data_IF_946125705355
#
_entry.id   IF_946125705355
#
_cell.length_a   1.000
_cell.length_b   1.000
_cell.length_c   1.000
_cell.angle_alpha   90.00
_cell.angle_beta   90.00
_cell.angle_gamma   90.00
#
_symmetry.space_group_name_H-M   'P 1'
#
loop_
_entity.id
_entity.type
_entity.pdbx_description
1 polymer ?
#
# COMPACT_ATOMS: atom_id res chain seq x y z
N UNK A 1 -19.42 -1.52 -18.38
CA UNK A 1 -17.82 -2.64 -18.53
C UNK A 1 -16.98 -2.03 -19.88
N UNK A 2 -17.51 -1.87 -21.36
CA UNK A 2 -17.03 -0.90 -22.22
C UNK A 2 -16.22 0.08 -22.08
N UNK A 3 -17.31 1.15 -21.84
CA UNK A 3 -16.62 2.40 -21.78
C UNK A 3 -15.60 2.38 -20.48
N UNK A 4 -15.66 1.76 -18.94
CA UNK A 4 -14.81 2.18 -18.55
C UNK A 4 -13.29 1.69 -18.86
N UNK A 5 -13.46 0.03 -19.80
CA UNK A 5 -12.17 -0.31 -20.23
C UNK A 5 -11.65 0.47 -21.47
N UNK A 6 -12.55 1.16 -22.17
CA UNK A 6 -11.73 2.20 -23.29
C UNK A 6 -11.33 3.52 -22.54
N UNK A 7 -11.97 4.39 -20.89
CA UNK A 7 -11.47 4.94 -20.67
C UNK A 7 -9.98 4.52 -19.74
N UNK A 8 -9.96 3.52 -19.57
CA UNK A 8 -8.65 3.23 -18.60
C UNK A 8 -7.52 3.17 -19.27
N UNK A 9 -8.31 2.00 -21.07
CA UNK A 9 -6.84 2.16 -21.86
C UNK A 9 -6.81 3.50 -22.59
N UNK A 10 -7.01 4.44 -22.99
CA UNK A 10 -7.12 5.58 -23.30
C UNK A 10 -5.84 6.69 -22.47
N UNK A 11 -6.15 5.98 -21.31
CA UNK A 11 -5.12 6.36 -19.69
C UNK A 11 -3.60 5.60 -19.93
N UNK A 12 -3.53 4.49 -20.89
CA UNK A 12 -2.47 3.93 -20.89
C UNK A 12 -2.60 2.50 -20.30
N UNK A 13 -3.76 2.44 -19.53
CA UNK A 13 -3.52 0.93 -18.76
C UNK A 13 -4.23 -0.23 -19.52
N UNK A 14 -2.51 -0.96 -19.48
CA UNK A 14 -2.49 -2.54 -19.60
C UNK A 14 -3.92 -3.33 -19.06
N UNK A 15 -4.93 -3.20 -19.28
CA UNK A 15 -6.51 -4.20 -19.01
C UNK A 15 -6.23 -5.23 -18.82
N UNK A 16 -5.38 -5.88 -19.17
CA UNK A 16 -5.37 -7.56 -19.49
C UNK A 16 -4.33 -7.51 -18.34
N UNK A 17 -2.99 -7.11 -17.63
CA UNK A 17 -2.39 -7.17 -17.05
C UNK A 17 -3.28 -6.55 -15.26
N UNK A 18 -3.38 -5.73 -15.38
CA UNK A 18 -3.62 -4.66 -14.45
C UNK A 18 -4.69 -4.60 -13.98
N UNK A 19 -6.18 -4.77 -14.86
CA UNK A 19 -7.44 -5.10 -14.55
C UNK A 19 -8.01 -6.32 -14.01
N UNK A 20 -8.66 -6.83 -12.75
CA UNK A 20 -8.86 -8.39 -12.87
C UNK A 20 -10.32 -8.16 -12.73
N UNK A 21 -11.33 -8.90 -12.76
CA UNK A 21 -12.49 -9.37 -11.86
C UNK A 21 -12.91 -9.56 -10.69
N UNK A 22 -13.10 -9.21 -9.93
CA UNK A 22 -12.86 -9.64 -8.30
C UNK A 22 -14.13 -10.02 -7.63
N UNK A 23 -15.40 -10.09 -8.32
CA UNK A 23 -16.66 -10.36 -7.99
C UNK A 23 -17.26 -9.91 -8.92
N UNK A 24 -18.06 -11.47 -9.87
CA UNK A 24 -19.53 -10.88 -10.57
C UNK A 24 -20.98 -11.61 -9.84
N UNK A 25 -21.43 -10.75 -9.19
CA UNK A 25 -23.04 -11.29 -8.86
C UNK A 25 -24.03 -10.83 -9.96
N UNK A 26 -24.89 -11.86 -9.87
CA UNK A 26 -25.97 -11.67 -10.89
C UNK A 26 -27.38 -12.04 -9.76
N UNK A 27 -28.05 -10.69 -9.33
CA UNK A 27 -29.10 -10.60 -8.82
C UNK A 27 -30.08 -11.61 -9.97
N UNK A 28 -29.82 -11.30 -11.16
CA UNK A 28 -30.89 -12.05 -12.40
C UNK A 28 -31.83 -12.76 -11.82
N UNK A 29 -31.94 -13.95 -11.34
CA UNK A 29 -32.38 -15.20 -10.99
C UNK A 29 -33.14 -15.16 -9.73
N UNK A 30 -33.25 -13.85 -9.33
CA UNK A 30 -34.05 -13.50 -8.33
C UNK A 30 -35.60 -12.23 -8.65
N UNK A 31 -35.60 -11.66 -9.25
CA UNK A 31 -36.42 -10.44 -9.76
C UNK A 31 -36.14 -10.11 -11.01
N UNK A 32 -37.62 -9.83 -11.56
CA UNK A 32 -37.80 -9.14 -12.96
C UNK A 32 -36.87 -7.48 -13.64
N UNK A 33 -36.14 -7.15 -12.29
CA UNK A 33 -35.71 -5.70 -12.52
C UNK A 33 -34.39 -6.11 -11.78
N UNK A 34 -33.75 -7.24 -11.79
CA UNK A 34 -32.24 -7.02 -11.32
C UNK A 34 -31.28 -6.50 -11.82
N UNK A 35 -30.03 -5.59 -11.30
CA UNK A 35 -28.96 -4.97 -11.35
C UNK A 35 -27.97 -6.04 -11.43
N UNK A 36 -27.18 -6.51 -12.32
CA UNK A 36 -25.48 -7.02 -12.71
C UNK A 36 -24.67 -6.35 -11.74
N UNK A 37 -24.42 -6.68 -11.08
CA UNK A 37 -22.89 -5.98 -10.03
C UNK A 37 -21.83 -7.11 -10.38
N UNK A 38 -20.79 -6.10 -11.29
CA UNK A 38 -19.27 -6.44 -10.96
C UNK A 38 -17.99 -5.56 -10.30
N UNK A 39 -17.71 -6.44 -9.87
CA UNK A 39 -16.04 -5.80 -8.82
C UNK A 39 -15.19 -5.85 -9.90
N UNK A 40 -14.02 -4.89 -9.89
CA UNK A 40 -12.97 -5.12 -10.41
C UNK A 40 -12.22 -4.53 -9.64
N UNK A 41 -10.82 -5.37 -9.49
CA UNK A 41 -9.70 -4.63 -9.06
C UNK A 41 -8.41 -4.38 -10.18
N UNK A 42 -8.14 -2.71 -9.93
CA UNK A 42 -7.13 -2.40 -10.75
C UNK A 42 -5.79 -1.90 -9.83
N UNK A 43 -4.42 -2.63 -10.74
CA UNK A 43 -3.48 -2.34 -10.21
C UNK A 43 -2.34 -1.22 -10.98
N UNK A 44 -2.46 -0.53 -10.39
CA UNK A 44 -1.65 1.04 -10.86
C UNK A 44 0.05 1.29 -9.93
N UNK A 45 0.85 1.86 -10.92
CA UNK A 45 2.03 1.87 -10.09
C UNK A 45 2.16 3.24 -9.45
N UNK A 46 1.65 4.16 -9.41
CA UNK A 46 2.34 5.77 -9.26
C UNK A 46 0.54 6.31 -8.64
N UNK A 47 0.73 7.09 -7.46
CA UNK A 47 -0.29 7.78 -7.03
C UNK A 47 -1.01 8.71 -8.33
N UNK A 48 -0.13 9.06 -9.65
CA UNK A 48 -0.40 10.05 -10.50
C UNK A 48 -1.37 9.26 -11.45
N UNK A 49 -0.75 7.47 -11.57
CA UNK A 49 -1.74 6.77 -12.27
C UNK A 49 -3.60 6.91 -11.44
N UNK A 50 -2.97 6.83 -10.17
CA UNK A 50 -4.43 6.64 -9.43
C UNK A 50 -5.24 7.72 -9.77
N UNK A 51 -4.83 8.98 -9.58
CA UNK A 51 -5.52 10.53 -9.76
C UNK A 51 -6.31 10.59 -10.93
N UNK A 52 -5.63 10.39 -12.16
CA UNK A 52 -6.00 10.12 -13.66
C UNK A 52 -7.26 9.29 -13.63
N UNK A 53 -6.97 7.73 -13.22
CA UNK A 53 -7.76 6.41 -13.03
C UNK A 53 -9.28 7.24 -12.50
N UNK A 54 -9.09 7.85 -11.52
CA UNK A 54 -9.98 8.53 -10.43
C UNK A 54 -10.96 9.43 -11.32
N UNK A 55 -10.33 10.24 -11.85
CA UNK A 55 -10.90 11.14 -12.54
C UNK A 55 -11.92 10.68 -13.62
N UNK A 56 -11.42 9.49 -14.40
CA UNK A 56 -11.88 8.94 -15.92
C UNK A 56 -13.11 8.69 -15.23
N UNK A 57 -12.65 7.55 -14.36
CA UNK A 57 -14.11 7.12 -13.20
C UNK A 57 -15.07 7.71 -13.10
N UNK A 58 -14.96 9.03 -11.99
CA UNK A 58 -16.07 10.23 -11.83
C UNK A 58 -16.61 10.57 -13.03
N UNK A 59 -15.78 10.76 -14.49
CA UNK A 59 -16.73 11.16 -15.42
C UNK A 59 -17.59 10.40 -16.05
N UNK A 60 -17.24 8.92 -15.90
CA UNK A 60 -18.25 8.14 -16.23
C UNK A 60 -19.27 7.77 -15.10
N UNK A 61 -19.28 8.15 -13.99
CA UNK A 61 -20.15 8.01 -13.10
C UNK A 61 -19.98 7.07 -12.25
N UNK A 62 -18.98 6.36 -12.19
CA UNK A 62 -18.30 4.88 -11.66
C UNK A 62 -17.70 6.02 -10.31
N UNK A 63 -18.59 5.68 -8.95
CA UNK A 63 -18.25 6.37 -7.55
C UNK A 63 -17.74 5.31 -6.94
N UNK A 64 -18.28 4.21 -6.82
CA UNK A 64 -18.16 3.27 -6.09
C UNK A 64 -16.53 2.59 -5.86
N UNK A 65 -15.68 3.92 -5.88
CA UNK A 65 -14.19 3.68 -6.23
C UNK A 65 -13.36 3.43 -4.81
N UNK A 66 -12.34 2.67 -4.30
CA UNK A 66 -11.22 2.51 -2.90
C UNK A 66 -10.50 2.04 -3.56
N UNK A 67 -9.13 2.48 -2.42
CA UNK A 67 -7.95 2.43 -2.80
C UNK A 67 -8.25 0.65 -1.58
N UNK A 68 -8.44 -0.49 -2.40
CA UNK A 68 -8.10 -1.54 -1.87
C UNK A 68 -6.58 -1.73 -0.88
N UNK A 69 -5.51 -1.63 -1.60
CA UNK A 69 -4.31 -2.09 -1.17
C UNK A 69 -3.32 -0.85 -1.75
N UNK A 70 -2.32 -0.52 -0.77
CA UNK A 70 -0.92 -0.15 -1.28
C UNK A 70 0.27 -1.08 -0.98
N UNK A 71 1.10 -1.09 -2.25
CA UNK A 71 2.28 -1.84 -1.48
C UNK A 71 3.60 -1.42 -2.08
N UNK A 72 4.68 -1.96 -1.93
CA UNK A 72 5.57 -1.99 -3.19
C UNK A 72 6.01 -2.96 -3.42
N UNK A 73 6.71 -2.54 -5.00
CA UNK A 73 6.91 -3.98 -5.76
C UNK A 73 8.23 -5.03 -4.88
N UNK A 74 9.24 -4.32 -4.66
CA UNK A 74 10.75 -4.81 -3.75
C UNK A 74 9.92 -4.60 -2.39
N UNK A 75 8.96 -4.72 -1.66
CA UNK A 75 8.18 -4.84 -0.17
C UNK A 75 9.46 -6.20 0.38
N UNK A 76 8.78 -7.52 -0.29
CA UNK A 76 9.40 -8.42 0.49
C UNK A 76 11.22 -8.28 0.72
N UNK A 77 11.87 -7.98 -0.32
CA UNK A 77 13.38 -7.89 -0.23
C UNK A 77 13.69 -7.10 0.67
N UNK A 78 12.68 -5.55 0.94
CA UNK A 78 13.21 -4.45 2.05
C UNK A 78 12.47 -5.39 3.18
N UNK A 79 11.71 -5.91 3.55
CA UNK A 79 11.90 -6.60 4.79
C UNK A 79 12.93 -7.63 5.15
N UNK A 80 13.73 -8.20 4.26
CA UNK A 80 14.63 -8.56 4.93
C UNK A 80 15.97 -7.97 4.78
N UNK A 81 15.74 -6.64 4.52
CA UNK A 81 17.25 -6.21 4.44
C UNK A 81 16.74 -5.37 5.76
N UNK A 82 15.66 -5.34 6.47
CA UNK A 82 15.71 -4.03 7.85
C UNK A 82 15.60 -5.29 8.27
N UNK A 83 15.46 -6.59 8.70
CA UNK A 83 15.49 -7.73 9.64
C UNK A 83 16.96 -8.06 9.61
N UNK A 84 17.83 -7.65 8.64
CA UNK A 84 19.21 -7.70 8.57
C UNK A 84 19.78 -6.58 9.82
N UNK A 85 19.27 -5.96 9.01
CA UNK A 85 19.56 -4.29 9.97
C UNK A 85 19.05 -4.27 11.87
N UNK A 86 18.25 -4.74 12.34
CA UNK A 86 17.55 -4.99 13.47
C UNK A 86 18.31 -5.94 14.16
N UNK A 87 19.22 -7.13 13.48
CA UNK A 87 20.45 -7.91 14.21
C UNK A 87 21.26 -7.63 14.59
N UNK A 88 22.09 -6.34 13.24
CA UNK A 88 23.31 -5.82 13.23
C UNK A 88 22.64 -4.83 14.43
N UNK A 89 22.36 -4.28 14.45
CA UNK A 89 22.00 -3.15 15.47
C UNK A 89 21.71 -3.58 17.16
N UNK A 90 21.07 -4.73 16.67
CA UNK A 90 21.16 -5.90 18.53
C UNK A 90 22.54 -5.85 19.01
N UNK A 91 23.17 -6.47 17.91
CA UNK A 91 24.67 -6.66 18.22
C UNK A 91 25.59 -5.69 18.71
N UNK A 92 25.14 -4.29 18.18
CA UNK A 92 25.86 -3.20 18.60
C UNK A 92 25.72 -2.42 19.83
N UNK A 93 24.56 -2.70 20.24
CA UNK A 93 23.76 -2.19 20.94
C UNK A 93 24.68 -3.54 22.32
N UNK A 94 24.53 -4.42 22.02
CA UNK A 94 25.10 -5.76 23.28
C UNK A 94 27.01 -5.29 23.34
N UNK A 95 27.46 -4.65 22.16
CA UNK A 95 28.85 -4.87 22.50
C UNK A 95 28.56 -3.58 23.56
N UNK A 96 27.87 -2.83 23.04
CA UNK A 96 28.30 -1.26 23.74
C UNK A 96 28.17 -0.90 25.24
N UNK A 97 26.98 -2.01 25.74
CA UNK A 97 26.58 -2.42 27.02
C UNK A 97 27.27 -3.06 27.40
N UNK A 98 28.12 -4.10 27.31
CA UNK A 98 29.15 -5.12 27.60
C UNK A 98 30.97 -4.05 27.74
N UNK A 99 31.05 -3.12 27.14
CA UNK A 99 32.24 -2.67 26.62
C UNK A 99 31.79 -1.79 28.35
N UNK A 100 30.44 -0.91 28.64
CA UNK A 100 30.26 -0.17 29.50
C UNK A 100 30.79 -0.96 31.04
N UNK A 101 31.02 -2.26 31.12
CA UNK A 101 31.23 -2.92 32.05
C UNK A 101 32.64 -3.42 32.53
N UNK A 102 33.44 -3.26 31.02
CA UNK A 102 34.61 -3.92 30.98
C UNK A 102 34.85 -4.90 30.59
N UNK A 103 33.80 -5.40 29.69
CA UNK A 103 33.58 -6.80 29.43
C UNK A 103 33.67 -7.00 27.81
N UNK A 104 33.49 -7.73 26.75
CA UNK A 104 33.66 -7.91 25.59
C UNK A 104 32.02 -8.76 24.87
N UNK A 105 31.58 -8.86 23.84
CA UNK A 105 30.80 -9.92 23.31
C UNK A 105 31.38 -10.76 22.55
N UNK A 106 30.46 -12.07 23.26
CA UNK A 106 31.45 -13.45 22.45
C UNK A 106 30.02 -13.98 21.30
N UNK A 107 29.67 -15.33 21.06
CA UNK A 107 29.43 -15.70 20.27
C UNK A 107 28.01 -14.93 20.22
N UNK A 108 26.93 -15.36 19.78
CA UNK A 108 25.73 -15.41 19.54
C UNK A 108 24.93 -16.48 19.63
N UNK A 109 23.92 -17.03 20.87
CA UNK A 109 23.59 -18.66 21.11
C UNK A 109 21.97 -18.34 20.87
N UNK A 110 21.32 -17.16 21.13
CA UNK A 110 19.65 -17.09 20.84
C UNK A 110 19.39 -16.00 19.63
N UNK A 111 18.52 -15.88 19.62
CA UNK A 111 17.84 -14.78 18.02
C UNK A 111 16.31 -15.11 18.31
N UNK A 112 15.57 -14.27 18.32
CA UNK A 112 14.51 -14.18 18.52
C UNK A 112 13.59 -13.25 17.51
N UNK A 113 13.09 -13.77 16.40
CA UNK A 113 12.51 -13.21 15.47
C UNK A 113 11.22 -12.88 15.60
N UNK A 114 10.25 -11.89 16.01
CA UNK A 114 9.12 -11.94 16.45
C UNK A 114 8.42 -11.02 14.95
N UNK A 115 9.10 -10.71 14.39
CA UNK A 115 8.23 -10.14 13.09
C UNK A 115 7.41 -10.91 12.19
N UNK A 116 6.91 -11.82 12.12
CA UNK A 116 5.78 -12.57 11.40
C UNK A 116 4.41 -11.42 12.07
N UNK A 117 4.27 -11.50 10.29
CA UNK A 117 3.20 -10.50 10.17
C UNK A 117 3.39 -9.06 10.51
N UNK A 118 4.40 -8.70 10.50
CA UNK A 118 4.76 -7.00 10.32
C UNK A 118 4.02 -6.46 8.94
N UNK A 119 2.66 -6.24 9.06
CA UNK A 119 1.54 -5.18 8.36
C UNK A 119 2.10 -3.67 8.34
N UNK A 120 3.27 -3.42 7.47
CA UNK A 120 3.56 -2.19 7.40
C UNK A 120 2.71 -1.50 7.91
N UNK A 121 3.02 -0.35 8.93
CA UNK A 121 2.68 0.93 9.11
C UNK A 121 1.54 1.48 8.10
N UNK A 122 0.50 1.12 7.54
CA UNK A 122 0.16 2.19 6.21
C UNK A 122 -0.62 2.87 6.92
N UNK A 123 -0.28 3.92 6.75
CA UNK A 123 -1.04 5.39 7.41
C UNK A 123 -2.53 5.21 6.32
N UNK A 124 -3.72 5.25 6.81
CA UNK A 124 -4.50 5.64 6.25
C UNK A 124 -4.06 7.00 5.26
N UNK A 125 -3.94 6.13 3.92
CA UNK A 125 -3.99 6.25 2.51
C UNK A 125 -4.92 7.03 1.63
N UNK A 126 -6.61 7.42 2.37
CA UNK A 126 -7.67 7.97 2.30
C UNK A 126 -6.92 9.36 1.30
N UNK A 127 -6.85 9.10 -0.14
CA UNK A 127 -6.49 10.44 -0.81
C UNK A 127 -8.21 10.80 -1.00
N UNK A 128 -8.34 11.93 -0.31
CA UNK A 128 -9.62 12.73 -0.41
C UNK A 128 -9.51 13.37 -1.85
N UNK A 129 -9.82 12.59 -2.54
CA UNK A 129 -10.12 12.94 -4.29
C UNK A 129 -11.37 13.49 -3.82
N UNK A 130 -12.33 15.09 -3.94
CA UNK A 130 -13.41 15.31 -4.61
C UNK A 130 -13.98 15.31 -5.12
N UNK A 131 -14.85 14.44 -5.31
CA UNK A 131 -15.86 14.16 -6.85
C UNK A 131 -16.47 15.22 -7.20
N UNK A 132 -16.77 15.72 -8.76
CA UNK A 132 -17.11 16.62 -9.54
C UNK A 132 -18.74 17.31 -8.54
N UNK A 133 -19.21 16.50 -7.95
CA UNK A 133 -20.57 16.80 -7.17
C UNK A 133 -20.04 17.75 -6.04
N UNK A 134 -18.67 17.44 -5.62
CA UNK A 134 -18.38 18.52 -4.34
C UNK A 134 -17.80 19.94 -4.56
N UNK A 135 -17.69 19.99 -6.13
CA UNK A 135 -16.49 20.82 -6.47
C UNK A 135 -17.64 22.02 -7.17
N UNK A 136 -18.93 21.42 -7.69
CA UNK A 136 -20.17 22.72 -8.02
C UNK A 136 -20.55 23.76 -6.54
N UNK A 137 -19.84 23.49 -5.51
CA UNK A 137 -20.64 23.84 -4.22
C UNK A 137 -18.79 24.53 -3.80
N UNK A 138 -17.92 24.59 -4.37
CA UNK A 138 -16.76 25.71 -3.53
C UNK A 138 -16.18 26.46 -5.08
N UNK A 139 -17.01 27.55 -5.35
CA UNK A 139 -15.88 28.40 -6.62
C UNK A 139 -15.07 28.91 -6.07
N UNK A 140 -13.30 28.71 -6.28
CA UNK A 140 -12.21 28.72 -5.89
C UNK A 140 -10.88 28.22 -6.29
N UNK A 141 -10.33 28.57 -7.25
CA UNK A 141 -8.71 28.61 -7.47
C UNK A 141 -7.96 27.66 -7.53
N UNK A 142 -7.61 27.19 -8.75
CA UNK A 142 -6.52 25.59 -9.24
C UNK A 142 -5.48 26.36 -8.71
N UNK A 143 -5.18 26.55 -7.47
CA UNK A 143 -3.69 26.05 -6.87
C UNK A 143 -3.29 25.02 -7.32
N UNK A 144 -2.14 24.60 -8.13
CA UNK A 144 -1.06 23.69 -8.49
C UNK A 144 -1.62 22.55 -7.06
N UNK A 145 -2.44 21.68 -7.43
CA UNK A 145 -2.23 20.56 -6.16
C UNK A 145 -1.48 20.09 -6.11
N UNK A 146 -0.15 19.90 -4.78
CA UNK A 146 0.74 19.52 -4.46
C UNK A 146 0.63 18.11 -4.92
N UNK A 147 1.56 17.23 -5.73
CA UNK A 147 1.17 16.58 -6.32
C UNK A 147 1.14 15.15 -5.63
N UNK A 148 -0.02 14.77 -5.40
CA UNK A 148 -0.76 13.69 -4.41
C UNK A 148 0.12 12.40 -4.29
N UNK A 149 1.04 12.43 -3.60
CA UNK A 149 1.77 11.13 -3.71
C UNK A 149 1.14 9.73 -2.47
N UNK A 150 1.16 8.40 -2.41
CA UNK A 150 1.00 7.39 -1.22
C UNK A 150 1.87 8.03 -0.24
N UNK A 151 1.90 8.17 0.73
CA UNK A 151 2.41 8.22 2.27
C UNK A 151 3.38 6.67 2.06
N UNK A 152 5.16 7.09 2.54
CA UNK A 152 5.48 6.25 2.45
C UNK A 152 5.67 5.24 3.77
N UNK A 153 5.56 3.81 2.77
CA UNK A 153 5.50 2.53 4.03
C UNK A 153 6.22 2.53 4.75
N UNK A 154 6.56 2.36 6.36
CA UNK A 154 6.86 2.43 7.30
C UNK A 154 8.02 0.98 7.48
N UNK A 155 8.35 0.32 7.43
CA UNK A 155 9.09 -1.10 8.04
C UNK A 155 9.68 -1.12 9.41
N UNK A 156 9.04 -1.53 10.47
CA UNK A 156 10.15 -1.78 11.48
C UNK A 156 9.72 -2.82 12.46
N UNK A 157 11.10 -3.70 12.52
CA UNK A 157 11.10 -5.04 12.69
C UNK A 157 12.16 -4.45 14.24
N UNK A 158 11.74 -5.54 15.46
CA UNK A 158 12.24 -6.23 16.67
C UNK A 158 13.21 -7.50 16.71
N UNK A 159 14.29 -7.60 17.20
CA UNK A 159 15.08 -8.72 16.74
C UNK A 159 15.17 -8.34 18.51
N UNK A 160 15.26 -9.87 19.19
CA UNK A 160 15.61 -9.98 20.16
C UNK A 160 17.21 -11.02 20.29
N UNK A 161 18.24 -10.70 20.61
CA UNK A 161 19.84 -11.71 20.23
C UNK A 161 20.02 -11.60 21.71
N UNK A 162 20.83 -12.91 22.21
CA UNK A 162 21.42 -13.17 23.20
C UNK A 162 23.16 -13.80 22.91
N UNK A 163 23.95 -12.61 23.89
CA UNK A 163 25.59 -13.05 23.45
C UNK A 163 25.91 -13.27 24.57
N UNK A 164 27.23 -14.53 24.47
CA UNK A 164 28.01 -14.06 25.29
C UNK A 164 28.85 -13.77 26.17
N UNK A 165 28.78 -13.29 27.76
CA UNK A 165 29.71 -11.89 27.73
C UNK A 165 31.90 -12.56 28.03
N UNK A 166 32.01 -11.86 27.50
CA UNK A 166 34.10 -12.36 27.76
C UNK A 166 34.59 -11.38 28.75
#
# INVERSE_FOLDING_TARGET
QRDMIAALRRLGVDVEKQLKVANLSSEFFRKKSSVATAKYQLQLGSAAEVARAWQALDELGISNVSILKVSHSQLDRLKEEVRVEAMRNARDNARTLAEAVGQRIGKCFYVYDSNNDVMPAYYNNSMVMRSKASFDSAEGAAEEEPALDFKTIKLQYGVQAKFVLE
#
